data_IF_203920515393
#
_entry.id   IF_203920515393
#
_cell.length_a   1.000
_cell.length_b   1.000
_cell.length_c   1.000
_cell.angle_alpha   90.00
_cell.angle_beta   90.00
_cell.angle_gamma   90.00
#
_symmetry.space_group_name_H-M   'P 1'
#
loop_
_entity.id
_entity.type
_entity.pdbx_description
1 polymer ?
#
# COMPACT_ATOMS: atom_id res chain seq x y z
N UNK A 1 25.05 -15.64 -11.88
CA UNK A 1 23.35 -16.08 -12.19
C UNK A 1 22.43 -15.52 -11.53
N UNK A 2 22.73 -15.50 -10.15
CA UNK A 2 21.61 -15.32 -8.86
C UNK A 2 21.42 -13.30 -9.65
N UNK A 3 22.14 -13.08 -9.76
CA UNK A 3 22.03 -11.51 -10.08
C UNK A 3 21.52 -10.92 -11.50
N UNK A 4 21.44 -11.84 -12.31
CA UNK A 4 20.73 -11.61 -13.70
C UNK A 4 19.05 -12.34 -13.66
N UNK A 5 19.16 -13.00 -12.58
CA UNK A 5 17.66 -13.56 -12.00
C UNK A 5 16.76 -12.65 -11.45
N UNK A 6 17.53 -12.14 -10.57
CA UNK A 6 16.53 -10.79 -9.27
C UNK A 6 16.15 -9.87 -10.72
N UNK A 7 17.25 -9.05 -11.23
CA UNK A 7 16.90 -8.11 -12.43
C UNK A 7 15.81 -8.39 -13.11
N UNK A 8 15.67 -9.83 -13.64
CA UNK A 8 14.68 -9.98 -14.62
C UNK A 8 13.34 -10.27 -13.76
N UNK A 9 13.55 -10.42 -12.29
CA UNK A 9 12.13 -10.46 -11.78
C UNK A 9 11.79 -9.43 -11.59
N UNK A 10 12.52 -7.99 -11.22
CA UNK A 10 12.29 -6.51 -11.41
C UNK A 10 11.45 -6.31 -12.06
N UNK A 11 11.69 -6.46 -13.68
CA UNK A 11 11.67 -5.89 -14.89
C UNK A 11 10.10 -6.55 -14.66
N UNK A 12 9.26 -7.25 -14.26
CA UNK A 12 8.13 -8.15 -14.67
C UNK A 12 7.50 -7.04 -12.99
N UNK A 13 7.91 -6.49 -12.70
CA UNK A 13 7.02 -5.60 -11.49
C UNK A 13 6.48 -4.45 -11.80
N UNK A 14 5.18 -3.84 -11.26
CA UNK A 14 4.81 -2.35 -11.88
C UNK A 14 4.62 -1.58 -10.82
N UNK A 15 5.45 -0.51 -10.80
CA UNK A 15 5.23 1.05 -9.59
C UNK A 15 3.89 1.53 -9.97
N UNK A 16 3.38 1.41 -8.80
CA UNK A 16 2.06 2.49 -9.16
C UNK A 16 2.76 3.22 -7.69
N UNK A 17 2.10 4.98 -8.24
CA UNK A 17 2.60 6.20 -7.51
C UNK A 17 0.84 6.63 -7.45
N UNK A 18 0.38 6.73 -6.75
CA UNK A 18 -0.85 7.77 -6.34
C UNK A 18 -0.59 8.85 -5.74
N UNK A 19 -0.84 10.08 -6.20
CA UNK A 19 -0.70 11.35 -5.86
C UNK A 19 -1.82 12.58 -6.20
N UNK A 20 -1.95 13.11 -5.51
CA UNK A 20 -2.69 14.11 -5.61
C UNK A 20 -1.64 15.65 -5.46
N UNK A 21 -2.16 16.77 -6.14
CA UNK A 21 -1.56 18.48 -6.01
C UNK A 21 0.50 17.93 -5.96
N UNK A 22 0.48 17.28 -7.06
CA UNK A 22 2.48 17.48 -7.11
C UNK A 22 3.27 18.45 -6.68
N UNK A 23 4.38 18.19 -5.83
CA UNK A 23 5.18 19.23 -6.61
C UNK A 23 5.82 19.57 -7.59
N UNK A 24 5.88 20.02 -8.51
CA UNK A 24 5.99 20.14 -10.27
C UNK A 24 7.62 20.28 -10.30
N UNK A 25 8.48 20.25 -9.30
CA UNK A 25 9.41 20.60 -9.15
C UNK A 25 10.48 19.02 -8.72
N UNK A 26 9.51 18.32 -8.22
CA UNK A 26 9.96 17.42 -7.30
C UNK A 26 9.81 15.91 -7.76
N UNK A 27 8.40 15.54 -8.11
CA UNK A 27 7.77 14.67 -8.61
C UNK A 27 8.27 13.96 -10.01
N UNK A 28 8.49 15.26 -11.12
CA UNK A 28 9.68 14.84 -12.27
C UNK A 28 10.47 14.13 -12.30
N UNK A 29 11.01 14.28 -11.49
CA UNK A 29 12.95 13.85 -11.13
C UNK A 29 12.71 12.54 -10.28
N UNK A 30 11.54 12.12 -9.44
CA UNK A 30 11.60 10.95 -8.86
C UNK A 30 10.78 10.12 -10.22
N UNK A 31 9.93 10.25 -10.80
CA UNK A 31 9.28 9.62 -11.95
C UNK A 31 10.56 8.75 -12.28
N UNK A 32 11.09 9.84 -13.30
CA UNK A 32 12.48 9.47 -14.51
C UNK A 32 13.48 8.64 -13.59
N UNK A 33 13.71 8.68 -12.03
CA UNK A 33 14.79 8.28 -11.01
C UNK A 33 14.30 6.65 -10.97
N UNK A 34 12.98 6.76 -10.43
CA UNK A 34 12.56 4.92 -10.28
C UNK A 34 12.14 4.39 -11.61
N UNK A 35 11.69 5.27 -12.80
CA UNK A 35 11.81 5.04 -14.54
C UNK A 35 13.23 3.73 -14.59
N UNK A 36 14.20 3.94 -13.88
CA UNK A 36 15.30 3.76 -14.57
C UNK A 36 15.56 1.95 -13.52
N UNK A 37 14.73 1.74 -12.85
CA UNK A 37 14.87 0.44 -12.06
C UNK A 37 13.76 -0.03 -12.17
N UNK A 38 12.36 0.30 -12.83
CA UNK A 38 11.26 -0.45 -13.11
C UNK A 38 10.94 -0.58 -14.66
N UNK A 39 10.23 -1.39 -15.60
CA UNK A 39 9.85 -1.44 -16.93
C UNK A 39 8.41 -0.85 -16.92
N UNK A 40 7.55 -1.02 -15.47
CA UNK A 40 6.00 -0.73 -15.61
C UNK A 40 6.31 0.54 -14.61
N UNK A 41 5.84 1.60 -15.06
CA UNK A 41 5.27 2.84 -14.14
C UNK A 41 4.13 3.31 -14.53
N UNK A 42 2.95 2.78 -13.26
CA UNK A 42 1.89 3.52 -13.69
C UNK A 42 1.39 5.03 -12.39
N UNK A 43 0.57 5.98 -12.94
CA UNK A 43 0.94 7.04 -11.99
C UNK A 43 -0.39 7.75 -12.45
N UNK A 44 -1.08 7.49 -10.82
CA UNK A 44 -2.91 8.10 -10.92
C UNK A 44 -2.76 9.48 -10.37
N UNK A 45 -3.41 10.65 -11.13
CA UNK A 45 -3.83 11.87 -10.65
C UNK A 45 -5.01 11.88 -9.72
N UNK A 46 -5.07 12.12 -8.48
CA UNK A 46 -6.13 11.68 -7.63
C UNK A 46 -7.40 13.20 -7.89
N UNK A 47 -7.12 14.04 -8.62
CA UNK A 47 -7.81 14.84 -9.27
C UNK A 47 -7.49 16.35 -8.64
N UNK A 48 -5.89 16.25 -9.05
CA UNK A 48 -5.64 17.39 -8.63
C UNK A 48 -5.83 18.73 -8.84
N UNK A 49 -6.06 19.83 -8.16
CA UNK A 49 -6.25 21.04 -8.38
C UNK A 49 -5.17 21.90 -8.98
N UNK A 50 -3.93 21.25 -8.61
CA UNK A 50 -2.38 22.07 -8.49
C UNK A 50 -1.26 21.24 -9.09
N UNK A 51 -0.14 21.76 -9.71
CA UNK A 51 0.82 21.03 -10.23
C UNK A 51 0.37 19.89 -10.78
N UNK A 52 -0.79 20.02 -11.98
CA UNK A 52 -0.82 19.22 -13.41
C UNK A 52 0.20 18.96 -14.18
N UNK A 53 0.60 20.22 -14.50
CA UNK A 53 2.23 20.19 -15.58
C UNK A 53 2.94 19.43 -14.76
N UNK A 54 3.04 18.66 -13.96
CA UNK A 54 4.12 17.41 -13.61
C UNK A 54 3.72 16.31 -13.75
N UNK A 55 2.36 16.51 -14.16
CA UNK A 55 2.29 14.55 -14.57
C UNK A 55 2.25 15.43 -16.71
N UNK A 56 2.23 15.62 -16.96
CA UNK A 56 2.38 16.18 -18.35
C UNK A 56 3.95 15.73 -18.89
N UNK A 57 4.71 16.70 -17.29
CA UNK A 57 6.56 16.40 -17.77
C UNK A 57 6.84 14.96 -17.58
N UNK A 58 5.65 14.26 -16.95
CA UNK A 58 6.16 12.86 -16.96
C UNK A 58 5.54 11.83 -18.12
N UNK A 59 4.47 12.11 -18.74
CA UNK A 59 3.63 11.45 -19.66
C UNK A 59 3.92 10.29 -20.38
N UNK A 60 5.53 11.09 -21.04
CA UNK A 60 6.86 10.10 -21.75
C UNK A 60 7.56 8.91 -21.42
N UNK A 61 7.40 9.43 -19.76
CA UNK A 61 8.59 8.49 -18.93
C UNK A 61 7.53 7.13 -18.26
N UNK A 62 5.98 7.37 -18.75
CA UNK A 62 5.19 6.13 -17.76
C UNK A 62 4.34 5.30 -18.50
N UNK A 63 3.87 4.24 -18.36
CA UNK A 63 3.05 3.86 -18.68
C UNK A 63 1.94 4.25 -19.11
N UNK A 64 1.14 4.83 -18.01
CA UNK A 64 0.26 5.44 -18.04
C UNK A 64 0.05 6.64 -16.65
N UNK A 65 -0.97 8.16 -17.30
CA UNK A 65 -1.62 8.39 -16.50
C UNK A 65 -2.49 8.52 -16.13
N UNK A 66 -3.38 8.28 -14.99
CA UNK A 66 -5.23 7.35 -14.73
C UNK A 66 -5.07 8.95 -14.21
N UNK A 67 -6.64 9.60 -14.58
CA UNK A 67 -6.84 10.68 -14.22
C UNK A 67 -8.43 10.60 -13.75
N UNK A 68 -8.37 11.41 -12.06
CA UNK A 68 -10.01 10.72 -11.82
C UNK A 68 -10.21 12.36 -12.18
N UNK A 69 -11.63 12.77 -11.94
CA UNK A 69 -12.28 14.31 -12.19
C UNK A 69 -12.40 14.88 -10.69
N UNK A 70 -12.21 13.94 -9.86
CA UNK A 70 -12.57 14.65 -8.38
C UNK A 70 -11.48 13.89 -7.19
N UNK A 71 -10.65 14.51 -6.44
CA UNK A 71 -10.04 13.49 -5.40
C UNK A 71 -11.51 12.61 -4.51
N UNK A 72 -10.59 11.32 -5.02
CA UNK A 72 -11.26 10.87 -4.36
C UNK A 72 -10.91 9.42 -3.52
N UNK A 73 -9.51 10.06 -3.54
CA UNK A 73 -8.55 9.65 -1.72
C UNK A 73 -7.73 8.21 -2.51
N UNK A 74 -6.67 8.31 -1.57
CA UNK A 74 -5.71 7.93 -2.11
C UNK A 74 -5.73 5.87 -1.87
N UNK A 75 -7.08 5.28 -1.67
CA UNK A 75 -7.29 3.72 -1.71
C UNK A 75 -8.38 3.72 -2.98
N UNK A 76 -8.64 5.07 -3.25
CA UNK A 76 -9.43 4.52 -4.64
C UNK A 76 -8.40 4.92 -6.02
N UNK A 77 -7.36 5.76 -5.54
CA UNK A 77 -6.44 5.55 -6.91
C UNK A 77 -5.49 4.46 -6.78
N UNK A 78 -4.87 3.79 -5.86
CA UNK A 78 -4.58 2.44 -5.45
C UNK A 78 -5.47 1.06 -6.25
N UNK A 79 -6.25 1.53 -6.05
CA UNK A 79 -7.51 0.40 -6.47
C UNK A 79 -7.16 0.69 -8.60
N UNK A 80 -7.86 2.02 -8.81
CA UNK A 80 -7.52 2.08 -10.16
C UNK A 80 -6.67 1.63 -10.99
N UNK A 81 -5.27 2.35 -9.98
CA UNK A 81 -3.77 1.59 -10.87
C UNK A 81 -4.03 -0.25 -10.78
N UNK A 82 -4.50 -0.35 -9.42
CA UNK A 82 -4.03 -2.12 -9.83
C UNK A 82 -5.50 -2.76 -10.74
N UNK A 83 -6.54 -2.45 -10.98
CA UNK A 83 -7.23 -2.35 -12.17
C UNK A 83 -6.77 -2.67 -13.45
N UNK A 84 -5.75 -1.36 -13.83
CA UNK A 84 -5.50 -0.81 -14.74
C UNK A 84 -4.26 -1.80 -15.01
N UNK A 85 -3.13 -2.44 -14.28
CA UNK A 85 -2.15 -3.39 -14.29
C UNK A 85 -2.72 -5.00 -14.31
N UNK A 86 -3.72 -4.68 -13.76
CA UNK A 86 -3.83 -6.50 -13.95
C UNK A 86 -4.80 -6.46 -14.93
N UNK A 87 -5.55 -5.79 -15.62
CA UNK A 87 -5.61 -5.54 -17.36
C UNK A 87 -4.96 -5.50 -18.28
N UNK A 88 -3.68 -4.30 -17.96
CA UNK A 88 -3.00 -4.07 -19.13
C UNK A 88 -1.36 -4.53 -19.13
N UNK A 89 -1.25 -5.66 -17.94
CA UNK A 89 -0.20 -5.86 -17.55
C UNK A 89 0.03 -7.39 -17.05
N UNK A 90 -0.81 -8.35 -18.03
CA UNK A 90 -0.74 -9.76 -17.09
C UNK A 90 -0.15 -10.71 -16.81
N UNK A 91 1.46 -10.42 -17.44
CA UNK A 91 2.75 -10.57 -16.69
C UNK A 91 2.65 -10.29 -15.68
N UNK A 92 2.44 -9.33 -15.22
CA UNK A 92 3.20 -9.01 -14.16
C UNK A 92 3.09 -9.70 -12.81
N UNK A 93 4.76 -10.13 -12.42
CA UNK A 93 4.68 -10.56 -11.25
C UNK A 93 3.96 -9.90 -9.87
N UNK A 94 3.97 -8.53 -9.68
CA UNK A 94 3.03 -7.80 -8.86
C UNK A 94 3.07 -6.51 -9.11
N UNK A 95 2.74 -6.06 -8.00
CA UNK A 95 2.95 -4.35 -7.74
C UNK A 95 3.52 -3.75 -7.02
N UNK A 96 4.46 -2.78 -6.98
CA UNK A 96 4.67 -2.08 -5.65
C UNK A 96 4.38 -0.40 -5.50
N UNK A 97 3.93 -0.28 -4.57
CA UNK A 97 3.23 1.27 -3.92
C UNK A 97 4.30 2.12 -3.57
N UNK A 98 4.22 3.18 -4.16
CA UNK A 98 5.13 4.27 -3.64
C UNK A 98 4.22 5.36 -3.72
N UNK A 99 4.57 6.45 -2.47
CA UNK A 99 4.37 7.71 -2.37
C UNK A 99 4.82 8.63 -3.17
N UNK A 100 3.58 9.38 -3.91
CA UNK A 100 4.02 10.73 -4.90
C UNK A 100 5.30 12.26 -4.48
N UNK A 101 5.27 12.16 -2.77
CA UNK A 101 5.53 13.18 -1.64
C UNK A 101 7.67 12.89 -2.44
N UNK A 102 8.29 11.90 -2.39
CA UNK A 102 9.46 11.74 -2.68
C UNK A 102 9.69 11.21 -1.31
N UNK A 103 8.91 11.08 -0.27
CA UNK A 103 9.32 10.42 1.15
C UNK A 103 10.53 8.80 0.93
N UNK A 104 9.86 8.34 -0.16
CA UNK A 104 10.87 7.28 -0.16
C UNK A 104 11.90 6.79 -1.01
N UNK A 105 12.90 6.40 -0.57
CA UNK A 105 14.16 6.35 -1.42
C UNK A 105 13.99 5.34 -2.83
N UNK A 106 14.42 5.90 -3.87
CA UNK A 106 14.46 4.76 -4.89
C UNK A 106 14.95 3.58 -4.47
N UNK A 107 16.28 3.42 -3.85
CA UNK A 107 16.70 2.24 -3.58
C UNK A 107 15.65 1.64 -2.54
N UNK A 108 15.22 1.87 -1.34
CA UNK A 108 14.37 1.04 -0.68
C UNK A 108 13.30 0.80 -1.61
N UNK A 109 12.71 1.63 -2.41
CA UNK A 109 11.79 0.85 -3.75
C UNK A 109 12.20 -0.38 -4.19
N UNK A 110 12.83 -0.05 -4.95
CA UNK A 110 13.88 -1.50 -5.31
C UNK A 110 14.01 -2.64 -4.78
N UNK A 111 14.64 -2.83 -3.36
CA UNK A 111 14.56 -3.85 -2.25
C UNK A 111 13.45 -4.02 -1.63
N UNK A 112 12.04 -3.19 -1.81
CA UNK A 112 10.66 -3.55 -1.61
C UNK A 112 10.47 -4.74 -2.75
N UNK A 113 11.01 -4.35 -4.05
CA UNK A 113 10.76 -5.29 -5.00
C UNK A 113 11.24 -6.55 -5.38
N UNK A 114 13.14 -6.20 -5.51
CA UNK A 114 13.44 -7.33 -4.81
C UNK A 114 12.92 -8.47 -3.98
N UNK A 115 12.43 -8.13 -2.41
CA UNK A 115 12.08 -8.93 -1.36
C UNK A 115 10.34 -9.81 -1.96
N UNK A 116 9.66 -8.73 -3.03
CA UNK A 116 8.26 -9.39 -3.94
C UNK A 116 8.55 -9.92 -4.66
N UNK A 117 9.69 -10.30 -5.44
CA UNK A 117 10.22 -11.19 -6.41
C UNK A 117 10.56 -11.96 -5.62
N UNK A 118 11.26 -12.36 -4.70
CA UNK A 118 11.61 -13.18 -4.05
C UNK A 118 11.10 -13.73 -2.97
N UNK A 119 9.86 -13.47 -2.80
CA UNK A 119 8.63 -13.62 -1.55
C UNK A 119 7.70 -14.79 -2.22
N UNK A 120 6.53 -15.16 -1.40
CA UNK A 120 5.48 -15.89 -1.86
C UNK A 120 4.88 -15.39 -2.27
N UNK A 121 4.06 -15.56 -3.54
CA UNK A 121 2.73 -15.17 -4.56
C UNK A 121 2.00 -14.84 -3.61
N UNK A 122 1.76 -15.37 -2.19
CA UNK A 122 0.35 -15.00 -1.43
C UNK A 122 0.85 -14.14 -0.33
N UNK A 123 2.00 -13.26 -0.36
CA UNK A 123 2.40 -12.40 1.01
C UNK A 123 2.59 -11.27 0.29
N UNK A 124 2.17 -9.95 1.32
CA UNK A 124 2.32 -8.71 1.18
C UNK A 124 4.05 -8.32 1.74
N UNK A 125 5.00 -7.62 1.45
CA UNK A 125 5.81 -7.27 1.55
C UNK A 125 5.35 -5.77 2.07
N UNK A 126 6.10 -5.34 3.14
CA UNK A 126 6.13 -3.84 3.20
C UNK A 126 7.36 -3.21 3.77
N UNK A 127 7.80 -2.07 3.41
CA UNK A 127 8.72 -1.17 3.44
C UNK A 127 8.28 -0.60 4.89
N UNK A 128 9.30 -0.92 6.30
CA UNK A 128 9.33 -0.06 7.29
C UNK A 128 10.31 0.57 7.88
N UNK A 129 9.92 1.69 8.41
CA UNK A 129 10.74 2.95 9.15
C UNK A 129 11.17 2.51 9.93
N UNK A 130 12.97 2.41 9.70
CA UNK A 130 14.06 2.50 11.25
C UNK A 130 13.38 3.59 12.23
N UNK A 131 12.27 3.40 13.07
CA UNK A 131 12.50 4.53 14.18
C UNK A 131 13.42 4.66 14.75
N UNK A 132 14.62 4.23 14.85
CA UNK A 132 16.15 4.68 15.68
C UNK A 132 16.46 5.81 14.92
N UNK A 133 16.63 6.51 15.65
CA UNK A 133 17.26 8.00 15.84
C UNK A 133 16.38 8.90 16.18
N UNK A 134 16.74 9.98 15.66
CA UNK A 134 16.18 11.18 15.68
C UNK A 134 14.68 11.46 14.93
N UNK A 135 13.24 10.45 15.68
CA UNK A 135 12.01 10.26 15.12
C UNK A 135 11.38 11.72 15.98
N UNK A 136 10.46 12.12 15.97
CA UNK A 136 9.95 12.59 17.02
C UNK A 136 8.75 11.99 18.16
N UNK A 137 9.01 12.26 18.97
CA UNK A 137 8.40 11.38 20.17
C UNK A 137 6.77 11.71 19.95
N UNK A 138 6.08 12.28 19.19
CA UNK A 138 4.87 11.95 18.41
C UNK A 138 4.65 11.05 17.54
N UNK A 139 5.58 11.35 16.96
CA UNK A 139 5.85 10.00 15.83
C UNK A 139 5.55 8.49 16.59
N UNK A 140 6.95 8.26 17.21
CA UNK A 140 7.27 7.48 18.05
C UNK A 140 5.62 6.97 18.77
N UNK A 141 5.13 7.76 19.95
CA UNK A 141 4.51 7.35 20.84
C UNK A 141 2.92 6.53 19.90
N UNK A 142 2.54 7.78 18.46
CA UNK A 142 1.56 7.53 17.72
C UNK A 142 1.69 5.99 17.04
N UNK A 143 2.82 5.60 16.69
CA UNK A 143 2.77 4.41 15.99
C UNK A 143 3.25 3.33 16.83
N UNK A 144 3.31 3.02 18.26
CA UNK A 144 3.40 2.40 19.32
C UNK A 144 1.46 2.03 20.07
N UNK A 145 1.18 2.96 19.95
CA UNK A 145 -0.42 2.53 20.39
C UNK A 145 -1.14 1.99 18.93
N UNK A 146 -1.23 2.74 17.76
CA UNK A 146 -1.35 1.78 16.27
C UNK A 146 -1.16 0.51 15.99
N UNK A 147 0.21 0.04 16.41
CA UNK A 147 0.76 -1.17 16.33
C UNK A 147 0.42 -1.89 17.62
N UNK A 148 0.11 -1.76 18.81
CA UNK A 148 -0.17 -2.21 19.84
C UNK A 148 -2.13 -2.57 19.77
N UNK A 149 -2.51 -1.43 19.08
CA UNK A 149 -4.13 -1.83 18.84
C UNK A 149 -4.33 -2.39 17.80
N UNK A 150 -3.37 -2.63 16.64
CA UNK A 150 -3.24 -3.28 15.40
C UNK A 150 -3.12 -4.73 15.91
N UNK A 151 -2.00 -5.26 16.11
CA UNK A 151 -1.80 -6.44 16.90
C UNK A 151 -3.37 -7.10 17.67
N UNK A 152 -3.64 -6.35 18.50
CA UNK A 152 -4.86 -6.60 19.22
C UNK A 152 -6.22 -6.84 18.97
N UNK A 153 -6.46 -6.37 17.54
CA UNK A 153 -7.42 -6.26 16.94
C UNK A 153 -7.42 -7.60 15.68
N UNK A 154 -5.91 -7.86 15.34
CA UNK A 154 -5.69 -8.95 14.18
C UNK A 154 -4.84 -9.93 13.98
N UNK A 155 -4.54 -10.00 15.66
CA UNK A 155 -2.94 -10.74 15.69
C UNK A 155 -2.22 -10.68 15.01
N UNK A 156 -1.86 -9.82 14.15
CA UNK A 156 -0.34 -9.52 13.42
C UNK A 156 0.88 -8.46 13.86
N UNK A 157 1.54 -9.01 14.44
CA UNK A 157 3.02 -8.29 14.72
C UNK A 157 3.36 -7.82 13.49
N UNK A 158 3.22 -6.27 13.11
CA UNK A 158 4.17 -5.39 12.25
C UNK A 158 4.67 -4.30 12.60
N UNK A 159 5.98 -3.64 12.30
CA UNK A 159 6.74 -2.70 12.60
C UNK A 159 6.10 -1.50 12.58
N UNK A 160 5.51 -1.42 11.33
CA UNK A 160 5.03 -0.28 10.28
C UNK A 160 3.59 -0.57 9.70
N UNK A 161 2.64 0.52 10.73
CA UNK A 161 1.14 0.18 9.94
C UNK A 161 0.46 1.09 9.22
N UNK A 162 1.38 1.99 8.82
CA UNK A 162 1.08 3.48 7.85
C UNK A 162 2.22 3.46 7.05
N UNK A 163 3.00 2.70 6.69
CA UNK A 163 3.74 2.21 5.39
C UNK A 163 2.94 2.50 4.37
N UNK A 164 3.43 3.50 3.39
CA UNK A 164 2.88 3.23 1.78
C UNK A 164 3.70 2.48 0.79
N UNK A 165 4.94 2.41 1.04
CA UNK A 165 5.83 1.49 0.30
C UNK A 165 5.74 -0.16 0.71
N UNK A 166 4.85 -0.54 -0.34
CA UNK A 166 4.14 -1.86 -0.32
C UNK A 166 4.39 -2.58 -1.89
N UNK A 167 4.90 -4.31 -1.21
CA UNK A 167 4.79 -4.94 -2.62
C UNK A 167 3.56 -5.22 -2.47
N UNK A 168 3.04 -6.03 -3.29
CA UNK A 168 1.47 -6.41 -3.47
C UNK A 168 1.99 -7.99 -4.90
N UNK A 169 1.95 -9.26 -4.40
CA UNK A 169 2.21 -10.14 -5.37
C UNK A 169 0.62 -9.81 -6.21
N UNK A 170 0.34 -10.39 -7.82
CA UNK A 170 -0.43 -10.57 -8.46
C UNK A 170 -1.47 -11.40 -7.94
N UNK A 171 -0.96 -12.36 -7.42
CA UNK A 171 -2.38 -13.43 -6.97
C UNK A 171 -3.24 -12.53 -6.30
N UNK A 172 -2.79 -11.50 -5.46
CA UNK A 172 -3.71 -10.86 -4.38
C UNK A 172 -4.13 -9.73 -4.81
N UNK A 173 -3.90 -9.78 -5.99
CA UNK A 173 -4.58 -8.45 -6.73
C UNK A 173 -5.99 -8.47 -7.00
N UNK A 174 -7.22 -9.70 -7.19
CA UNK A 174 -7.79 -9.79 -7.14
C UNK A 174 -8.67 -9.01 -5.59
N UNK A 175 -8.33 -9.88 -4.89
CA UNK A 175 -8.51 -9.30 -3.02
C UNK A 175 -8.09 -8.60 -2.68
N UNK A 176 -7.30 -7.77 -3.11
CA UNK A 176 -7.35 -6.70 -2.70
C UNK A 176 -7.93 -5.05 -3.65
N UNK A 177 -8.40 -5.87 -4.81
CA UNK A 177 -9.68 -4.77 -5.14
C UNK A 177 -10.92 -5.00 -4.42
N UNK A 178 -11.22 -5.61 -3.74
CA UNK A 178 -12.61 -6.39 -3.25
C UNK A 178 -12.68 -5.52 -1.90
N UNK A 179 -11.26 -4.84 -1.30
CA UNK A 179 -11.56 -4.31 -0.04
C UNK A 179 -11.92 -3.41 0.28
N UNK A 180 -13.06 -2.78 0.39
CA UNK A 180 -13.52 -1.19 0.62
C UNK A 180 -12.62 0.01 1.03
N UNK A 181 -12.91 0.81 1.08
CA UNK A 181 -12.34 2.14 1.36
C UNK A 181 -11.83 2.78 0.38
N UNK A 182 -11.85 4.04 0.52
CA UNK A 182 -11.03 5.07 -0.54
C UNK A 182 -9.82 5.76 -0.30
N UNK A 183 -9.86 6.16 1.08
CA UNK A 183 -8.78 6.84 1.96
C UNK A 183 -7.91 6.06 2.29
N UNK A 184 -7.23 6.78 3.31
CA UNK A 184 -5.88 6.62 4.41
C UNK A 184 -6.54 4.37 4.99
N UNK A 185 -7.71 4.34 5.11
CA UNK A 185 -8.41 3.34 5.70
C UNK A 185 -8.45 2.08 4.56
N UNK A 186 -7.89 2.25 3.59
CA UNK A 186 -7.85 1.39 2.60
C UNK A 186 -6.44 0.50 2.77
N UNK A 187 -5.52 0.69 2.67
CA UNK A 187 -4.15 0.54 3.59
C UNK A 187 -4.14 -0.13 4.88
N UNK A 188 -4.92 0.28 5.83
CA UNK A 188 -5.00 -0.43 7.11
C UNK A 188 -5.87 -1.66 6.71
N UNK A 189 -6.70 -1.15 5.99
CA UNK A 189 -7.62 -2.59 5.90
C UNK A 189 -7.23 -3.93 4.62
N UNK A 190 -6.52 -3.50 4.20
CA UNK A 190 -5.31 -4.24 3.25
C UNK A 190 -4.07 -5.23 4.20
N UNK A 191 -3.78 -4.27 4.51
CA UNK A 191 -2.92 -5.07 5.68
C UNK A 191 -3.37 -5.62 7.30
N UNK A 192 -4.70 -5.44 7.64
CA UNK A 192 -5.32 -6.20 8.15
C UNK A 192 -6.26 -7.65 7.52
N UNK A 193 -6.24 -7.30 6.26
CA UNK A 193 -6.94 -9.02 6.21
C UNK A 193 -5.24 -9.77 5.35
N UNK A 194 -4.49 -8.96 5.50
CA UNK A 194 -3.21 -9.96 5.36
C UNK A 194 -3.00 -10.84 6.67
N UNK A 195 -4.05 -10.91 7.53
CA UNK A 195 -3.99 -11.94 8.45
C UNK A 195 -4.35 -13.21 7.81
N UNK A 196 -5.26 -13.05 6.56
CA UNK A 196 -6.19 -14.32 6.16
C UNK A 196 -5.29 -14.97 4.58
N UNK A 197 -4.06 -14.32 4.52
CA UNK A 197 -3.27 -15.05 3.43
C UNK A 197 -2.01 -16.30 3.98
N UNK A 198 -2.43 -17.09 3.24
CA UNK A 198 -1.07 -17.96 3.57
C UNK A 198 0.37 -17.74 3.87
N UNK A 199 0.68 -16.94 3.53
CA UNK A 199 1.67 -16.05 3.89
C UNK A 199 2.06 -14.73 4.82
N UNK A 200 2.49 -14.63 6.03
CA UNK A 200 2.74 -13.24 6.50
C UNK A 200 3.10 -12.22 6.02
N UNK A 201 3.05 -11.17 6.16
CA UNK A 201 3.85 -9.82 5.58
C UNK A 201 5.10 -10.15 5.87
N UNK A 202 6.04 -9.63 5.12
CA UNK A 202 7.70 -9.82 4.45
C UNK A 202 7.83 -8.40 5.08
N UNK A 203 8.47 -7.78 6.06
CA UNK A 203 8.82 -6.56 6.57
C UNK A 203 10.58 -6.23 5.88
N UNK A 204 10.45 -5.32 5.23
CA UNK A 204 11.54 -4.88 4.37
C UNK A 204 12.42 -3.80 5.29
N UNK A 205 12.99 -3.16 6.26
CA UNK A 205 13.83 -2.12 6.95
C UNK A 205 14.37 -0.92 5.78
N UNK A 206 13.67 0.34 5.70
CA UNK A 206 13.59 1.20 4.80
C UNK A 206 14.15 2.85 5.53
N UNK A 207 14.82 3.76 5.13
CA UNK A 207 15.14 5.05 5.21
C UNK A 207 13.96 5.93 5.69
N UNK A 208 14.19 6.48 6.19
CA UNK A 208 13.30 7.33 6.67
C UNK A 208 13.56 8.78 6.39
N UNK A 209 12.70 9.45 5.39
CA UNK A 209 12.87 10.83 4.77
C UNK A 209 12.32 11.69 5.37
N UNK A 210 13.04 12.65 6.30
CA UNK A 210 11.95 13.91 6.16
C UNK A 210 11.98 15.02 5.58
N UNK A 211 11.15 15.37 4.34
CA UNK A 211 10.91 16.35 3.95
C UNK A 211 10.22 18.01 4.19
N UNK A 212 11.14 18.80 4.75
CA UNK A 212 10.61 19.98 4.94
C UNK A 212 9.74 19.93 5.75
N UNK A 213 9.57 19.20 7.24
CA UNK A 213 9.19 19.15 8.18
C UNK A 213 7.63 18.20 8.25
N UNK A 214 7.07 17.75 6.62
CA UNK A 214 6.66 16.85 6.36
C UNK A 214 5.31 17.98 6.10
N UNK A 215 5.41 19.13 5.47
CA UNK A 215 5.20 20.31 4.77
C UNK A 215 3.76 19.85 3.71
N UNK A 216 4.82 18.42 2.85
CA UNK A 216 4.50 18.19 1.84
C UNK A 216 3.33 17.14 1.83
N UNK A 217 2.83 16.67 3.04
CA UNK A 217 2.08 15.50 3.83
C UNK A 217 0.67 15.75 3.45
N UNK A 218 -0.20 15.55 2.93
CA UNK A 218 -1.58 16.02 2.83
C UNK A 218 -2.54 15.03 4.00
N UNK A 219 -1.32 14.14 4.75
CA UNK A 219 -1.83 13.75 6.33
C UNK A 219 -2.67 14.33 7.22
N UNK A 220 -3.84 14.55 7.88
CA UNK A 220 -4.09 14.82 8.94
C UNK A 220 -3.88 13.78 9.55
N UNK A 221 -3.13 14.40 10.69
CA UNK A 221 -2.46 13.43 11.89
C UNK A 221 -4.22 12.81 12.70
N UNK A 222 -5.16 13.88 13.21
CA UNK A 222 -5.94 13.52 13.88
C UNK A 222 -6.65 12.87 13.38
N UNK A 223 -7.30 13.18 11.98
CA UNK A 223 -8.64 13.33 11.61
C UNK A 223 -8.28 11.18 11.02
N UNK A 224 -7.21 11.91 9.89
CA UNK A 224 -6.68 10.16 9.71
C UNK A 224 -6.40 9.04 10.03
N UNK A 225 -5.63 9.36 11.55
CA UNK A 225 -5.70 8.29 12.72
C UNK A 225 -6.75 7.95 13.44
N UNK A 226 -7.94 9.22 13.55
CA UNK A 226 -9.07 8.26 14.21
C UNK A 226 -9.89 7.54 12.89
N UNK A 227 -10.22 7.86 11.79
CA UNK A 227 -10.51 7.20 10.65
C UNK A 227 -10.25 6.01 10.57
N UNK A 228 -8.68 5.85 10.26
CA UNK A 228 -7.86 4.89 10.42
C UNK A 228 -8.58 3.90 11.66
N UNK A 229 -8.40 4.02 12.79
CA UNK A 229 -9.14 3.59 13.95
C UNK A 229 -10.53 2.99 13.65
N UNK A 230 -10.92 3.97 13.26
CA UNK A 230 -12.76 3.13 13.32
C UNK A 230 -12.69 2.52 11.85
N UNK A 231 -12.23 2.57 10.77
CA UNK A 231 -12.07 1.29 9.96
C UNK A 231 -11.52 0.27 10.64
N UNK A 232 -10.25 0.12 11.53
CA UNK A 232 -10.18 -1.31 12.02
C UNK A 232 -11.44 -2.01 13.15
N UNK A 233 -11.76 -0.83 13.71
CA UNK A 233 -13.17 -1.38 14.80
C UNK A 233 -14.18 -1.58 13.82
N UNK A 234 -14.16 -1.49 12.61
CA UNK A 234 -15.43 -1.74 11.44
C UNK A 234 -15.21 -3.18 10.94
N UNK A 235 -14.05 -3.44 10.96
CA UNK A 235 -13.65 -4.19 10.41
C UNK A 235 -14.13 -5.82 11.23
N UNK A 236 -13.98 -5.73 12.95
CA UNK A 236 -14.22 -6.29 13.73
C UNK A 236 -15.52 -6.71 13.87
N UNK A 237 -16.43 -5.46 14.07
CA UNK A 237 -17.88 -5.42 14.22
C UNK A 237 -18.59 -6.57 12.73
N UNK A 238 -18.18 -6.10 11.51
CA UNK A 238 -18.45 -6.92 10.30
C UNK A 238 -18.40 -8.65 10.66
N UNK A 239 -17.35 -8.83 10.96
CA UNK A 239 -16.65 -10.07 11.56
C UNK A 239 -17.43 -10.97 12.30
N UNK A 240 -17.62 -10.59 13.59
CA UNK A 240 -18.82 -10.63 14.67
C UNK A 240 -20.08 -11.12 14.03
N UNK A 241 -20.57 -10.23 12.45
CA UNK A 241 -21.74 -10.50 12.05
C UNK A 241 -21.67 -11.45 11.25
N UNK A 242 -20.48 -12.03 10.30
CA UNK A 242 -20.86 -12.99 9.50
C UNK A 242 -20.75 -14.02 10.55
N UNK A 243 -19.94 -14.27 11.46
CA UNK A 243 -19.89 -15.48 12.09
C UNK A 243 -20.94 -15.96 12.79
N UNK A 244 -21.96 -14.96 13.03
CA UNK A 244 -22.97 -15.42 13.34
C UNK A 244 -24.24 -15.44 12.46
N UNK A 245 -23.83 -14.72 11.11
CA UNK A 245 -24.51 -15.67 10.17
C UNK A 245 -24.31 -16.73 9.62
N UNK A 246 -22.90 -17.25 9.75
CA UNK A 246 -22.53 -18.70 9.23
C UNK A 246 -23.07 -19.57 10.53
N UNK A 247 -23.02 -19.34 11.35
CA UNK A 247 -23.49 -20.00 12.88
C UNK A 247 -24.82 -20.17 12.44
N UNK A 248 -25.66 -19.18 12.40
CA UNK A 248 -27.39 -19.69 12.09
C UNK A 248 -27.60 -20.09 10.93
N UNK A 249 -26.79 -20.14 9.89
CA UNK A 249 -26.80 -20.75 8.70
C UNK A 249 -26.39 -21.97 8.67
N UNK A 250 -25.60 -22.01 9.65
CA UNK A 250 -25.20 -23.87 9.69
C UNK A 250 -26.33 -24.31 11.36
N UNK A 251 -26.58 -23.77 11.91
CA UNK A 251 -27.65 -24.17 12.78
C UNK A 251 -28.98 -24.82 12.09
N UNK A 252 -29.41 -24.08 10.84
CA UNK A 252 -30.64 -23.96 10.32
C UNK A 252 -30.07 -25.46 8.93
N UNK A 253 -29.01 -25.62 8.34
CA UNK A 253 -28.76 -26.42 7.59
C UNK A 253 -28.65 -27.63 8.49
N UNK A 254 -28.70 -28.01 9.95
CA UNK A 254 -28.54 -29.31 10.41
C UNK A 254 -27.15 -29.87 11.28
N UNK A 255 -25.98 -28.93 10.20
CA UNK A 255 -24.72 -29.36 10.53
C UNK A 255 -23.74 -29.15 12.01
N UNK A 256 -23.65 -29.96 12.67
CA UNK A 256 -22.98 -29.89 13.83
C UNK A 256 -21.66 -29.53 14.04
N UNK A 257 -21.24 -28.36 14.39
CA UNK A 257 -19.66 -28.03 14.35
C UNK A 257 -19.02 -29.41 15.68
N UNK A 258 -17.95 -29.63 15.62
CA UNK A 258 -16.95 -30.29 16.74
C UNK A 258 -17.05 -29.12 17.45
N UNK A 259 -17.44 -29.61 19.03
CA UNK A 259 -16.80 -28.64 19.88
C UNK A 259 -15.12 -28.66 20.54
N UNK A 260 -15.07 -27.68 21.03
CA UNK A 260 -13.63 -27.13 20.89
C UNK A 260 -12.93 -28.24 21.72
#
# INVERSE_FOLDING_TARGET
>A
MKEKETVTARENIALVIPVCDPDAERFPPLVRRLREDFTHVVVVDDGSAQGREAFDAVRGDVDAVLVHEVNRGKGAALRTAFAWVRENLPRAAGVVTVDGDGQHDPDDVRRVAEALAEGPAEGLVLGVRSFAGDVPFRSKLGNFWTRGLFRLLTGLAVSDTQTGLRGIPAALLPRVLAIPGDRYEYEIRMLADARRHPAPPREVPIRTIYLDGNAASHYRPLRDTFRTQLALWGTLFRRKRQLKQTCATLEATGVSLPRP
#
